data_IF_047833177596
#
_entry.id   IF_047833177596
#
_cell.length_a   1.000
_cell.length_b   1.000
_cell.length_c   1.000
_cell.angle_alpha   90.00
_cell.angle_beta   90.00
_cell.angle_gamma   90.00
#
_symmetry.space_group_name_H-M   'P 1'
#
loop_
_entity.id
_entity.type
_entity.pdbx_description
1 polymer ?
#
# COMPACT_ATOMS: atom_id res chain seq x y z
N UNK A 1 -20.81 -1.54 -22.02
CA UNK A 1 -18.60 -1.45 -22.32
C UNK A 1 -18.67 -3.04 -21.74
N UNK A 2 -17.79 -3.10 -23.03
CA UNK A 2 -17.33 -5.40 -23.43
C UNK A 2 -16.44 -5.34 -22.31
N UNK A 3 -16.83 -6.30 -20.73
CA UNK A 3 -15.87 -6.81 -20.17
C UNK A 3 -15.18 -7.68 -20.96
N UNK A 4 -13.86 -7.22 -21.78
CA UNK A 4 -12.87 -8.15 -22.12
C UNK A 4 -12.22 -9.28 -20.86
N UNK A 5 -13.30 -10.63 -21.17
CA UNK A 5 -12.77 -11.74 -20.03
C UNK A 5 -11.39 -12.41 -20.75
N UNK A 6 -10.43 -12.32 -19.85
CA UNK A 6 -8.89 -12.80 -20.19
C UNK A 6 -9.20 -14.28 -20.91
N UNK A 7 -8.49 -14.48 -21.50
CA UNK A 7 -8.67 -16.16 -22.38
C UNK A 7 -7.83 -16.95 -21.04
N UNK A 8 -8.22 -17.60 -20.31
CA UNK A 8 -7.35 -18.72 -19.10
C UNK A 8 -7.17 -20.07 -19.37
N UNK A 9 -7.56 -20.40 -21.42
CA UNK A 9 -7.17 -21.52 -21.92
C UNK A 9 -5.86 -21.35 -22.29
N UNK A 10 -5.25 -20.68 -22.48
CA UNK A 10 -4.22 -20.11 -23.07
C UNK A 10 -2.91 -20.82 -22.07
N UNK A 11 -3.26 -20.50 -20.65
CA UNK A 11 -1.75 -20.40 -19.40
C UNK A 11 -2.24 -21.59 -18.61
N UNK A 12 -1.44 -22.29 -17.83
CA UNK A 12 -1.24 -22.93 -16.89
C UNK A 12 -0.73 -22.27 -15.73
N UNK A 13 -1.83 -21.85 -14.53
CA UNK A 13 -1.17 -20.50 -13.63
C UNK A 13 -0.89 -21.65 -12.35
N UNK A 14 0.19 -22.23 -12.30
CA UNK A 14 0.84 -22.94 -10.91
C UNK A 14 0.81 -22.20 -9.84
N UNK A 15 0.00 -22.04 -9.06
CA UNK A 15 0.29 -21.61 -7.45
C UNK A 15 0.42 -22.59 -6.69
N UNK A 16 1.91 -21.56 -5.90
CA UNK A 16 2.49 -22.44 -5.20
C UNK A 16 1.81 -22.31 -3.98
N UNK A 17 1.30 -23.04 -2.97
CA UNK A 17 0.66 -23.01 -1.43
C UNK A 17 1.52 -22.03 -0.68
N UNK A 18 1.14 -20.69 -0.78
CA UNK A 18 1.61 -19.60 0.32
C UNK A 18 1.59 -20.03 1.44
N UNK A 19 3.13 -20.45 2.21
CA UNK A 19 3.58 -20.32 3.50
C UNK A 19 2.91 -18.97 4.13
N UNK A 20 1.79 -18.27 4.56
CA UNK A 20 1.09 -17.07 4.26
C UNK A 20 1.67 -16.91 6.11
N UNK A 21 2.18 -16.10 6.42
CA UNK A 21 1.93 -15.91 8.34
C UNK A 21 0.86 -15.59 8.80
N UNK A 22 0.59 -16.33 9.48
CA UNK A 22 -0.38 -16.17 10.71
C UNK A 22 -0.87 -15.22 11.34
N UNK A 23 -0.23 -13.96 10.99
CA UNK A 23 -0.23 -13.01 11.53
C UNK A 23 -1.58 -12.33 11.70
N UNK A 24 -2.06 -11.60 12.63
CA UNK A 24 -3.77 -11.31 12.43
C UNK A 24 -2.91 -9.83 11.11
N UNK A 25 -4.56 -9.89 10.25
CA UNK A 25 -3.96 -8.69 9.69
C UNK A 25 -4.75 -7.47 9.88
N UNK A 26 -4.66 -6.32 10.07
CA UNK A 26 -5.54 -5.20 10.72
C UNK A 26 -6.96 -5.34 9.70
N UNK A 27 -8.22 -4.66 10.05
CA UNK A 27 -9.34 -4.76 9.27
C UNK A 27 -8.78 -3.60 7.81
N UNK A 28 -9.60 -3.41 7.20
CA UNK A 28 -10.02 -2.19 5.86
C UNK A 28 -9.89 -1.19 7.12
N UNK A 29 -9.93 0.03 6.59
CA UNK A 29 -10.57 1.24 7.03
C UNK A 29 -10.34 2.46 6.01
N UNK A 30 -10.99 3.21 6.69
CA UNK A 30 -10.55 4.61 5.90
C UNK A 30 -10.93 5.68 6.75
N UNK A 31 -10.16 6.38 6.66
CA UNK A 31 -10.04 7.89 8.11
C UNK A 31 -10.30 8.90 7.03
N UNK A 32 -9.36 10.15 7.61
CA UNK A 32 -9.61 11.42 6.88
C UNK A 32 -7.45 11.37 7.95
N UNK A 33 -6.60 11.49 7.36
CA UNK A 33 -5.28 12.38 8.10
C UNK A 33 -5.80 13.67 7.99
N UNK A 34 -5.28 14.39 9.15
CA UNK A 34 -5.74 16.32 8.81
C UNK A 34 -4.19 16.60 8.21
N UNK A 35 -3.86 18.00 8.25
CA UNK A 35 -2.82 18.49 7.68
C UNK A 35 -2.03 18.32 9.13
N UNK A 36 -0.54 18.36 9.32
CA UNK A 36 0.13 18.53 10.28
C UNK A 36 0.60 17.04 11.06
N UNK A 37 -0.30 16.00 10.06
CA UNK A 37 -0.72 14.54 10.60
C UNK A 37 1.55 14.03 10.84
N UNK A 38 1.80 13.19 11.55
CA UNK A 38 2.89 12.68 11.34
C UNK A 38 3.31 11.38 11.79
N UNK A 39 3.23 10.50 11.54
CA UNK A 39 3.13 9.16 11.96
C UNK A 39 4.42 9.06 13.37
N UNK A 40 4.99 9.80 13.08
CA UNK A 40 5.73 9.61 14.83
C UNK A 40 6.43 11.37 15.00
N UNK A 41 6.88 11.49 15.90
CA UNK A 41 7.18 13.14 16.27
C UNK A 41 8.27 13.64 15.28
N UNK A 42 9.11 12.60 14.97
CA UNK A 42 10.49 13.28 13.96
C UNK A 42 10.18 13.27 13.00
N UNK A 43 8.84 12.03 11.84
CA UNK A 43 8.63 12.29 10.73
C UNK A 43 8.28 13.97 10.22
N UNK A 44 8.02 13.68 8.66
CA UNK A 44 7.71 15.30 8.18
C UNK A 44 6.03 15.16 8.19
N UNK A 45 5.42 16.04 8.86
CA UNK A 45 4.47 16.15 8.95
C UNK A 45 3.36 16.39 7.21
N UNK A 46 2.30 16.12 7.41
CA UNK A 46 1.75 15.97 5.98
C UNK A 46 0.98 17.70 5.78
N UNK A 47 1.45 18.01 4.56
CA UNK A 47 0.67 19.46 4.08
C UNK A 47 -0.78 20.34 4.36
N UNK A 48 -1.16 18.72 3.66
CA UNK A 48 -2.84 19.18 3.73
C UNK A 48 -3.73 17.92 4.21
N UNK A 49 -4.52 17.51 4.47
CA UNK A 49 -5.56 16.63 4.48
C UNK A 49 -5.67 15.52 3.80
N UNK A 50 -5.74 14.58 3.58
CA UNK A 50 -5.65 13.24 3.07
C UNK A 50 -6.41 12.44 2.98
N UNK A 51 -7.24 11.81 2.26
CA UNK A 51 -8.07 10.23 2.57
C UNK A 51 -6.95 9.17 2.85
N UNK A 52 -6.68 8.79 3.57
CA UNK A 52 -6.57 7.27 3.99
C UNK A 52 -7.34 5.97 4.16
N UNK A 53 -6.73 5.02 2.64
CA UNK A 53 -7.84 3.80 2.75
C UNK A 53 -6.77 2.99 3.27
N UNK A 54 -6.96 2.37 4.21
CA UNK A 54 -5.88 1.35 4.61
C UNK A 54 -6.46 -0.15 4.52
N UNK A 55 -5.61 -1.48 4.03
CA UNK A 55 -5.78 -2.41 3.53
C UNK A 55 -6.97 -2.82 2.56
N UNK A 56 -7.20 -1.83 1.77
CA UNK A 56 -8.02 -2.14 0.90
C UNK A 56 -7.66 -3.23 -0.47
N UNK A 57 -8.54 -4.10 -0.36
CA UNK A 57 -8.52 -4.87 -1.44
C UNK A 57 -8.77 -4.79 -2.72
N UNK A 58 -7.94 -5.48 -3.38
CA UNK A 58 -8.30 -5.70 -4.80
C UNK A 58 -7.90 -7.09 -5.87
N UNK A 59 -8.85 -7.39 -6.81
CA UNK A 59 -8.72 -8.89 -7.06
C UNK A 59 -8.03 -8.91 -8.54
N UNK A 60 -7.18 -9.22 -8.38
CA UNK A 60 -6.23 -9.24 -9.93
C UNK A 60 -6.63 -10.41 -10.62
N UNK A 61 -6.71 -10.35 -12.28
CA UNK A 61 -7.16 -11.36 -12.72
C UNK A 61 -6.72 -12.82 -12.62
N UNK A 62 -5.63 -13.20 -11.61
CA UNK A 62 -5.87 -14.69 -11.56
C UNK A 62 -6.47 -15.06 -10.40
N UNK A 63 -7.77 -13.94 -9.69
CA UNK A 63 -8.24 -14.25 -8.93
C UNK A 63 -7.77 -14.04 -7.23
N UNK A 64 -6.26 -13.39 -7.64
CA UNK A 64 -5.39 -13.13 -6.56
C UNK A 64 -5.77 -11.79 -5.53
N UNK A 65 -6.12 -11.65 -3.99
CA UNK A 65 -6.40 -10.65 -3.54
C UNK A 65 -5.04 -10.52 -3.27
N UNK A 66 -4.96 -8.48 -3.84
CA UNK A 66 -3.81 -7.81 -3.17
C UNK A 66 -4.56 -6.75 -1.95
N UNK A 67 -4.15 -6.97 -1.29
CA UNK A 67 -4.01 -5.39 -0.07
C UNK A 67 -3.11 -4.41 -0.50
N UNK A 68 -4.15 -3.37 -0.67
CA UNK A 68 -3.07 -2.02 -1.13
C UNK A 68 -3.59 -0.83 -0.21
N UNK A 69 -2.87 0.21 0.44
CA UNK A 69 -3.36 1.21 1.00
C UNK A 69 -3.08 2.35 0.03
N UNK A 70 -4.45 3.41 0.14
CA UNK A 70 -4.32 4.05 -0.52
C UNK A 70 -4.62 5.51 -0.46
N UNK A 71 -3.54 6.82 -0.57
CA UNK A 71 -3.32 7.71 -0.31
C UNK A 71 -4.35 8.78 -1.15
N UNK A 72 -5.29 9.45 -0.76
CA UNK A 72 -5.50 10.17 -2.20
C UNK A 72 -6.08 11.96 -1.15
N UNK A 73 -6.01 12.86 -2.09
CA UNK A 73 -6.31 14.24 -1.54
C UNK A 73 -7.97 14.38 -1.19
N UNK A 74 -8.49 15.05 -0.07
CA UNK A 74 -9.99 14.97 0.18
C UNK A 74 -10.48 16.03 -0.85
N UNK A 75 -11.29 15.36 -2.28
CA UNK A 75 -11.21 15.74 -3.53
C UNK A 75 -12.22 14.71 -4.17
N UNK A 76 -12.71 15.28 -4.98
CA UNK A 76 -14.10 14.44 -5.78
C UNK A 76 -13.26 14.15 -7.08
N UNK A 77 -12.61 15.40 -7.52
CA UNK A 77 -11.33 15.65 -9.33
C UNK A 77 -10.65 13.89 -9.36
N UNK A 78 -10.95 13.49 -10.76
CA UNK A 78 -9.87 12.80 -11.15
C UNK A 78 -8.17 13.43 -10.33
N UNK A 79 -7.30 12.68 -10.06
CA UNK A 79 -6.00 12.78 -10.04
C UNK A 79 -5.17 11.72 -10.86
N UNK A 80 -4.40 11.97 -11.44
CA UNK A 80 -3.10 11.04 -11.74
C UNK A 80 -2.82 10.05 -10.14
N UNK A 81 -2.76 8.29 -10.75
CA UNK A 81 -1.80 7.55 -9.87
C UNK A 81 -1.04 7.33 -9.91
N UNK A 82 -0.42 7.61 -8.66
CA UNK A 82 0.93 6.99 -8.33
C UNK A 82 1.32 5.15 -7.87
N UNK A 83 1.80 4.50 -7.90
CA UNK A 83 1.51 2.90 -7.97
C UNK A 83 2.99 2.60 -7.53
N UNK A 84 3.20 2.16 -6.39
CA UNK A 84 4.29 1.52 -5.29
C UNK A 84 3.73 0.21 -5.07
N UNK A 85 4.55 -0.98 -5.65
CA UNK A 85 4.24 -2.25 -5.09
C UNK A 85 5.86 -2.77 -5.02
N UNK A 86 5.59 -3.87 -4.15
CA UNK A 86 6.74 -4.16 -3.99
C UNK A 86 6.69 -6.03 -2.83
N UNK A 87 7.38 -6.76 -3.11
CA UNK A 87 7.22 -7.90 -1.69
C UNK A 87 7.38 -7.35 -0.36
N UNK A 88 8.12 -6.14 0.12
CA UNK A 88 8.44 -6.12 1.14
C UNK A 88 7.94 -5.50 2.60
N UNK A 89 6.75 -5.57 2.33
CA UNK A 89 5.49 -5.48 3.57
C UNK A 89 5.04 -3.71 3.48
N UNK A 90 3.95 -3.94 2.99
CA UNK A 90 3.45 -2.63 2.97
C UNK A 90 2.86 -1.86 4.67
N UNK A 91 2.93 -0.75 4.80
CA UNK A 91 3.40 -0.12 6.22
C UNK A 91 4.30 -0.04 7.12
N UNK A 92 5.28 -0.92 6.57
CA UNK A 92 6.62 -1.16 7.35
C UNK A 92 6.20 -2.50 8.05
N UNK A 93 5.22 -3.41 7.45
CA UNK A 93 5.32 -4.54 8.11
C UNK A 93 6.32 -5.87 7.93
N UNK A 94 6.69 -5.94 6.94
CA UNK A 94 7.68 -6.34 6.76
C UNK A 94 9.25 -6.04 7.07
N UNK A 95 10.03 -7.55 6.99
CA UNK A 95 11.12 -7.32 7.76
C UNK A 95 12.23 -6.04 6.90
N UNK A 96 12.04 -5.54 5.57
CA UNK A 96 12.73 -4.67 4.87
C UNK A 96 12.27 -3.35 4.73
N UNK A 97 12.61 -2.34 4.97
CA UNK A 97 12.26 -1.20 5.68
C UNK A 97 13.50 -0.16 5.53
N UNK A 98 13.52 1.02 5.11
CA UNK A 98 14.20 2.33 5.49
C UNK A 98 14.68 1.99 7.28
N UNK A 99 14.39 1.93 7.80
CA UNK A 99 14.91 1.45 9.09
C UNK A 99 15.85 0.55 9.33
N UNK A 100 15.53 -0.81 8.65
CA UNK A 100 16.19 -1.89 8.62
C UNK A 100 17.91 -1.62 7.13
N UNK A 101 17.25 -0.73 6.60
CA UNK A 101 18.92 -0.99 5.63
C UNK A 101 19.57 -0.01 6.23
N UNK A 102 21.02 -0.53 5.85
CA UNK A 102 22.37 0.75 6.31
C UNK A 102 22.34 2.05 6.09
N UNK A 103 22.65 3.07 7.22
CA UNK A 103 22.08 4.29 6.54
C UNK A 103 21.06 4.99 6.58
N UNK A 104 19.95 4.06 6.85
CA UNK A 104 18.50 4.18 6.24
C UNK A 104 18.43 4.52 4.69
N UNK A 105 19.41 4.39 3.67
CA UNK A 105 19.72 4.24 2.58
C UNK A 105 20.35 5.66 2.46
N UNK A 106 20.91 6.88 3.21
CA UNK A 106 20.72 7.94 3.19
C UNK A 106 19.48 8.89 3.36
N UNK A 107 18.43 8.72 3.68
CA UNK A 107 17.00 9.12 3.53
C UNK A 107 17.20 9.23 5.27
N UNK A 108 17.35 10.62 5.74
CA UNK A 108 17.07 11.20 7.50
C UNK A 108 15.47 10.87 7.61
N UNK A 109 14.80 10.39 8.86
CA UNK A 109 13.85 10.50 9.45
C UNK A 109 12.60 11.34 9.43
N UNK A 110 13.19 11.97 9.07
CA UNK A 110 12.49 13.54 9.19
C UNK A 110 12.18 13.76 7.87
N UNK A 111 12.43 12.85 6.77
CA UNK A 111 12.31 13.61 5.25
C UNK A 111 10.85 12.63 4.94
N UNK A 112 10.43 11.40 5.39
CA UNK A 112 9.16 10.93 4.43
C UNK A 112 7.97 11.41 6.24
N UNK A 113 7.02 11.08 5.85
CA UNK A 113 5.96 11.20 6.72
C UNK A 113 5.59 9.84 7.74
N UNK A 114 6.17 8.56 7.53
CA UNK A 114 6.29 7.46 8.07
C UNK A 114 6.00 6.24 7.48
#
# INVERSE_FOLDING_TARGET
>A
MSTKKFDRSAYTISKTSTQRPTTSIDPPSSTVLPAGHAKSPINRSLPWDVHYEHNHTFTIRDDCDLSVDIFRPVSNEPVPAIIMWSPYGKSGTGPWNLGSTALRSGVPEERPSG
#
